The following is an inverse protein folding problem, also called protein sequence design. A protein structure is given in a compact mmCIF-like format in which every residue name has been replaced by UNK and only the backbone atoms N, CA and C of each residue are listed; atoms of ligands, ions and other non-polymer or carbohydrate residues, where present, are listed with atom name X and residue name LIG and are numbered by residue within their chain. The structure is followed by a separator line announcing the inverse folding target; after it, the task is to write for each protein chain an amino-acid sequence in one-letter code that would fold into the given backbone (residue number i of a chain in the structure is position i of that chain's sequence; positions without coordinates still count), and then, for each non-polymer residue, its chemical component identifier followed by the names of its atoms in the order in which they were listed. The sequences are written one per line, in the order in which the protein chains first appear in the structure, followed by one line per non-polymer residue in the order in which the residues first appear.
data_IF_059550965445
#
_entry.id   IF_059550965445
#
_cell.length_a   1.000
_cell.length_b   1.000
_cell.length_c   1.000
_cell.angle_alpha   90.00
_cell.angle_beta   90.00
_cell.angle_gamma   90.00
#
_symmetry.space_group_name_H-M   'P 1'
#
loop_
_entity.id
_entity.type
_entity.pdbx_description
1 polymer ?
#
# COMPACT_ATOMS: atom_id res chain seq x y z
N UNK A 1 -2.96 -7.05 1.73
CA UNK A 1 -3.53 -6.00 1.59
C UNK A 1 -5.06 -6.59 1.82
N UNK A 2 -6.00 -6.19 2.91
CA UNK A 2 -7.19 -6.33 3.40
C UNK A 2 -8.36 -5.43 2.22
N UNK A 3 -9.38 -6.09 1.38
CA UNK A 3 -10.10 -5.38 0.70
C UNK A 3 -10.44 -3.97 1.69
N UNK A 4 -11.40 -4.25 2.93
CA UNK A 4 -12.11 -3.64 3.62
C UNK A 4 -11.35 -2.53 4.09
N UNK A 5 -9.97 -2.62 4.80
CA UNK A 5 -9.13 -1.90 4.85
C UNK A 5 -8.81 -0.61 3.88
N UNK A 6 -8.68 -1.46 2.57
CA UNK A 6 -8.67 -0.39 1.18
C UNK A 6 -9.48 0.79 1.06
N UNK A 7 -10.84 -0.11 1.39
CA UNK A 7 -12.32 0.79 0.96
C UNK A 7 -12.36 2.03 1.67
N UNK A 8 -11.90 1.76 2.82
CA UNK A 8 -12.06 2.78 4.32
C UNK A 8 -10.44 3.99 3.93
N UNK A 9 -9.57 3.45 3.54
CA UNK A 9 -8.52 4.30 2.96
C UNK A 9 -8.88 5.32 1.91
N UNK A 10 -9.60 4.55 0.55
CA UNK A 10 -9.98 5.22 -0.23
C UNK A 10 -10.54 6.53 0.36
N UNK A 11 -11.51 6.38 0.86
CA UNK A 11 -12.28 7.30 1.51
C UNK A 11 -12.02 8.13 2.71
N UNK A 12 -10.47 7.60 3.21
CA UNK A 12 -9.92 8.89 3.73
C UNK A 12 -9.17 9.78 2.82
N UNK A 13 -8.64 9.38 2.06
CA UNK A 13 -7.96 9.75 0.84
C UNK A 13 -8.41 10.81 0.31
N UNK A 14 -9.64 11.36 0.07
CA UNK A 14 -11.08 11.58 -0.66
C UNK A 14 -11.24 11.41 -1.88
N UNK A 15 -11.31 9.69 -2.15
CA UNK A 15 -11.64 9.12 -3.48
C UNK A 15 -13.68 9.22 -3.09
N UNK A 16 -13.95 9.79 -4.28
CA UNK A 16 -15.22 9.47 -4.08
C UNK A 16 -15.98 8.18 -3.83
N UNK A 17 -17.40 8.65 -3.26
CA UNK A 17 -18.03 7.05 -2.84
C UNK A 17 -18.48 6.25 -4.04
N UNK A 18 -18.67 6.75 -5.44
CA UNK A 18 -19.09 5.97 -6.37
C UNK A 18 -17.89 5.52 -7.12
N UNK A 19 -16.93 5.93 -7.27
CA UNK A 19 -15.64 5.44 -7.98
C UNK A 19 -15.34 4.07 -6.62
N UNK A 20 -15.11 4.45 -5.08
CA UNK A 20 -14.92 3.13 -4.31
C UNK A 20 -16.13 2.05 -5.03
N UNK A 21 -17.23 2.53 -4.80
CA UNK A 21 -18.09 0.88 -5.01
C UNK A 21 -18.12 0.79 -6.31
N UNK A 22 -17.77 1.10 -7.17
CA UNK A 22 -17.26 0.12 -8.96
C UNK A 22 -16.42 -0.57 -8.47
N UNK A 23 -15.12 -0.02 -7.75
CA UNK A 23 -13.92 -0.68 -7.57
C UNK A 23 -14.57 -2.30 -6.27
N UNK A 24 -15.20 -2.03 -5.82
CA UNK A 24 -15.62 -2.74 -4.59
C UNK A 24 -15.91 -3.98 -5.49
N UNK A 25 -17.06 -3.81 -5.91
CA UNK A 25 -18.08 -4.76 -7.41
C UNK A 25 -17.10 -5.15 -8.20
N UNK A 26 -15.57 -4.30 -8.77
CA UNK A 26 -14.81 -5.12 -9.64
C UNK A 26 -14.24 -6.54 -8.77
N UNK A 27 -13.99 -5.75 -7.79
CA UNK A 27 -13.41 -7.08 -6.54
C UNK A 27 -14.27 -8.07 -5.37
N UNK A 28 -15.40 -7.88 -5.70
CA UNK A 28 -16.88 -8.63 -5.29
C UNK A 28 -16.52 -10.10 -5.99
N UNK A 29 -16.97 -10.93 -5.01
CA UNK A 29 -17.48 -12.23 -5.62
C UNK A 29 -16.42 -12.95 -6.64
N UNK A 30 -14.68 -12.43 -6.99
CA UNK A 30 -13.32 -12.72 -7.97
C UNK A 30 -12.75 -14.08 -6.81
N UNK A 31 -13.56 -15.10 -7.88
CA UNK A 31 -12.64 -16.51 -7.53
C UNK A 31 -11.71 -17.05 -8.52
N UNK A 32 -10.80 -17.71 -7.99
CA UNK A 32 -9.57 -18.07 -9.07
C UNK A 32 -9.31 -19.86 -8.48
N UNK A 33 -8.68 -20.35 -9.82
CA UNK A 33 -7.94 -21.70 -9.71
C UNK A 33 -6.78 -22.06 -10.12
N UNK A 34 -5.80 -22.76 -9.59
CA UNK A 34 -4.86 -23.45 -9.86
C UNK A 34 -4.60 -23.85 -10.81
N UNK A 35 -4.18 -23.51 -11.87
CA UNK A 35 -3.67 -25.02 -12.69
C UNK A 35 -2.08 -25.44 -12.64
N UNK A 36 -2.03 -26.64 -12.06
CA UNK A 36 -0.97 -27.39 -11.79
C UNK A 36 -0.57 -28.62 -12.70
N UNK A 37 0.33 -29.28 -12.78
CA UNK A 37 0.85 -30.47 -13.44
C UNK A 37 0.03 -31.72 -13.40
N UNK A 38 -0.80 -31.21 -12.09
CA UNK A 38 -1.46 -32.82 -12.15
C UNK A 38 -2.77 -32.52 -12.39
N UNK A 39 -3.86 -31.25 -12.84
CA UNK A 39 -4.88 -30.62 -13.09
C UNK A 39 -5.06 -29.54 -12.48
N UNK A 40 -6.34 -29.04 -12.59
CA UNK A 40 -6.99 -27.89 -11.49
C UNK A 40 -7.18 -28.20 -10.46
N UNK A 41 -7.00 -26.82 -9.66
CA UNK A 41 -7.85 -26.94 -8.31
C UNK A 41 -9.19 -26.24 -8.60
N UNK A 42 -10.09 -27.11 -7.13
CA UNK A 42 -11.24 -25.99 -6.92
C UNK A 42 -11.35 -24.72 -7.69
N UNK A 43 -11.97 -24.35 -7.47
CA UNK A 43 -12.46 -22.76 -7.45
C UNK A 43 -12.29 -22.23 -5.77
N UNK A 44 -11.80 -21.35 -5.83
CA UNK A 44 -12.13 -20.36 -4.13
C UNK A 44 -11.73 -19.10 -4.54
N UNK A 45 -12.68 -18.50 -3.24
CA UNK A 45 -12.66 -17.16 -3.19
C UNK A 45 -11.25 -16.22 -2.95
N UNK A 46 -10.97 -14.87 -3.21
CA UNK A 46 -10.32 -14.16 -3.16
C UNK A 46 -11.03 -13.31 -2.24
N UNK A 47 -10.60 -12.89 -1.40
CA UNK A 47 -10.85 -12.31 -0.54
C UNK A 47 -9.81 -11.11 -0.08
N UNK A 48 -8.40 -11.21 -0.64
CA UNK A 48 -7.89 -10.37 -0.22
C UNK A 48 -6.48 -9.94 -1.40
N UNK A 49 -5.35 -9.29 -1.35
CA UNK A 49 -4.90 -8.70 -2.52
C UNK A 49 -5.11 -8.17 -3.70
N UNK A 50 -4.63 -7.88 -4.55
CA UNK A 50 -4.69 -7.59 -6.19
C UNK A 50 -4.53 -8.33 -6.87
N UNK A 51 -5.05 -7.88 -8.61
CA UNK A 51 -4.73 -8.74 -9.28
C UNK A 51 -3.37 -8.63 -9.80
N UNK A 52 -2.66 -9.64 -9.84
CA UNK A 52 -1.14 -9.86 -10.68
C UNK A 52 -1.26 -9.10 -11.77
N UNK A 53 -0.82 -8.25 -12.47
CA UNK A 53 -0.57 -8.03 -14.05
C UNK A 53 -1.49 -6.98 -14.39
N UNK A 54 -2.32 -6.16 -13.42
CA UNK A 54 -3.87 -5.57 -13.77
C UNK A 54 -3.15 -4.18 -13.76
N UNK A 55 -3.77 -3.65 -14.55
CA UNK A 55 -2.87 -1.99 -13.97
C UNK A 55 -3.57 -1.41 -13.40
N UNK A 56 -4.75 -1.27 -12.93
CA UNK A 56 -5.50 -1.15 -11.83
C UNK A 56 -4.88 -1.24 -10.30
N UNK A 57 -4.33 -2.45 -10.17
CA UNK A 57 -3.81 -3.36 -8.72
C UNK A 57 -2.43 -2.34 -8.98
N UNK A 58 -1.67 -1.87 -9.54
CA UNK A 58 -0.46 -0.86 -9.41
C UNK A 58 -0.98 0.34 -8.70
N UNK A 59 -2.11 0.67 -9.60
CA UNK A 59 -2.57 2.08 -9.05
C UNK A 59 -3.09 2.21 -7.31
N UNK A 60 -3.52 1.09 -7.09
CA UNK A 60 -4.70 0.63 -5.92
C UNK A 60 -3.32 0.19 -4.59
N UNK A 61 -2.43 -0.39 -5.04
CA UNK A 61 -1.22 -0.31 -4.47
C UNK A 61 -0.14 0.58 -4.26
N UNK A 62 0.05 2.16 -4.85
CA UNK A 62 0.79 2.77 -5.13
C UNK A 62 -0.23 3.88 -3.96
N UNK A 63 -1.60 3.37 -3.93
CA UNK A 63 -2.25 4.42 -3.26
C UNK A 63 -2.44 4.53 -1.56
N UNK A 64 -2.45 2.87 -1.91
CA UNK A 64 -1.93 2.04 -0.25
C UNK A 64 -0.92 2.94 0.23
N UNK A 65 0.49 2.74 -0.53
CA UNK A 65 1.49 2.81 0.04
C UNK A 65 2.08 4.49 0.70
N UNK A 66 1.63 5.09 -0.10
CA UNK A 66 1.13 6.79 -0.18
C UNK A 66 0.36 6.80 0.89
N UNK A 67 -0.61 6.41 1.87
CA UNK A 67 -1.69 6.21 2.67
C UNK A 67 -0.59 6.27 3.98
N UNK A 68 0.07 4.83 4.09
CA UNK A 68 0.73 4.17 4.95
C UNK A 68 1.46 5.81 5.03
N UNK A 69 2.79 6.37 4.36
CA UNK A 69 3.64 7.15 4.49
C UNK A 69 3.17 8.91 4.81
N UNK A 70 2.14 8.96 4.28
CA UNK A 70 1.18 9.79 5.21
C UNK A 70 0.70 9.81 6.88
N UNK A 71 0.59 8.86 6.56
CA UNK A 71 0.30 8.53 8.26
C UNK A 71 1.56 8.14 9.72
N UNK A 72 2.57 8.32 8.50
CA UNK A 72 3.62 7.92 9.53
C UNK A 72 4.60 9.35 9.46
N UNK A 73 3.40 10.60 8.93
CA UNK A 73 4.42 11.96 9.17
C UNK A 73 5.72 12.17 8.83
N UNK A 74 6.15 11.61 7.41
CA UNK A 74 7.01 11.99 6.80
C UNK A 74 7.41 13.35 6.02
N UNK A 75 6.04 13.63 5.63
CA UNK A 75 5.44 14.89 5.40
C UNK A 75 6.53 16.22 6.05
N UNK A 76 6.55 15.98 7.37
CA UNK A 76 6.78 16.92 8.78
C UNK A 76 8.31 17.15 8.35
N UNK A 77 8.90 18.30 8.39
CA UNK A 77 10.31 19.20 7.54
C UNK A 77 11.31 18.69 8.80
N UNK A 78 11.35 17.37 9.82
CA UNK A 78 12.40 17.38 10.56
C UNK A 78 13.27 15.96 10.55
N UNK A 79 12.80 15.13 9.67
CA UNK A 79 13.29 14.10 9.23
C UNK A 79 13.98 13.77 7.79
N UNK A 80 14.86 12.98 7.49
CA UNK A 80 15.30 12.89 6.04
C UNK A 80 16.70 13.32 5.71
N UNK A 81 17.23 13.41 4.68
CA UNK A 81 18.10 14.21 3.97
C UNK A 81 18.28 15.44 3.32
N UNK A 82 18.90 16.03 3.43
CA UNK A 82 18.25 17.82 3.00
C UNK A 82 19.21 17.66 1.79
N UNK A 83 18.74 17.72 0.45
CA UNK A 83 19.31 17.45 -0.94
C UNK A 83 18.53 18.96 -2.02
N UNK A 84 19.71 19.58 -1.66
CA UNK A 84 18.92 20.69 -3.01
C UNK A 84 18.32 21.68 -2.57
N UNK A 85 18.42 22.18 -0.88
CA UNK A 85 17.21 22.31 -0.18
C UNK A 85 16.14 22.03 0.36
N UNK A 86 15.45 20.97 -0.28
CA UNK A 86 14.51 19.87 -0.03
C UNK A 86 15.18 18.79 0.83
N UNK A 87 14.19 18.43 1.77
CA UNK A 87 14.23 17.06 2.56
C UNK A 87 13.51 16.03 2.06
N UNK A 88 14.31 14.86 1.58
CA UNK A 88 14.00 13.80 1.34
C UNK A 88 14.10 12.83 2.40
N UNK A 89 13.10 12.06 2.77
CA UNK A 89 13.27 10.85 3.92
C UNK A 89 12.60 9.71 3.07
N UNK A 90 12.28 9.12 1.75
CA UNK A 90 12.00 8.34 1.44
C UNK A 90 12.09 8.47 0.09
N UNK A 91 12.50 7.36 -0.73
CA UNK A 91 12.46 6.88 -2.42
C UNK A 91 11.53 5.49 -2.46
N UNK A 92 10.40 6.00 -2.90
CA UNK A 92 9.55 4.82 -3.48
C UNK A 92 9.62 4.50 -5.32
N UNK A 93 10.05 3.22 -5.37
CA UNK A 93 9.96 2.44 -6.83
C UNK A 93 9.14 1.74 -7.10
N UNK A 94 8.24 1.50 -7.36
CA UNK A 94 7.11 0.17 -7.33
C UNK A 94 6.79 -0.41 -5.95
N UNK A 95 6.94 -1.49 -5.62
CA UNK A 95 6.91 -2.05 -4.04
C UNK A 95 8.09 -1.72 -3.12
N UNK A 96 9.20 -1.40 -3.78
CA UNK A 96 10.37 -0.93 -3.01
C UNK A 96 10.49 0.73 -2.52
N UNK A 97 10.24 0.65 -1.02
CA UNK A 97 10.92 1.63 -0.51
C UNK A 97 12.07 1.88 0.36
N UNK A 98 13.20 2.79 0.03
CA UNK A 98 14.10 3.38 1.03
C UNK A 98 13.71 4.81 1.61
N UNK A 99 14.18 4.21 3.03
CA UNK A 99 13.96 5.12 4.20
C UNK A 99 15.11 5.71 4.44
N UNK A 100 15.15 7.02 4.57
CA UNK A 100 16.91 7.96 4.45
C UNK A 100 16.76 8.58 6.28
N UNK A 101 17.58 8.90 6.55
CA UNK A 101 17.51 9.67 8.09
C UNK A 101 19.07 10.31 7.81
N UNK A 102 19.27 11.49 9.04
CA UNK A 102 20.56 11.89 9.27
C UNK A 102 21.41 11.28 10.17
N UNK A 103 20.59 10.31 11.12
CA UNK A 103 21.40 9.70 12.06
C UNK A 103 20.40 7.90 12.26
N UNK A 104 21.11 6.98 12.67
CA UNK A 104 20.77 5.71 12.68
C UNK A 104 19.36 5.84 13.90
N UNK A 105 19.64 6.16 14.89
CA UNK A 105 18.07 6.39 15.85
C UNK A 105 17.14 7.13 15.08
N UNK A 106 17.12 7.67 14.76
CA UNK A 106 16.16 8.74 13.24
C UNK A 106 15.54 7.52 12.60
N UNK A 107 16.41 6.96 11.60
CA UNK A 107 16.09 5.88 11.06
C UNK A 107 15.42 4.75 11.46
N UNK A 108 16.09 4.31 12.02
CA UNK A 108 15.11 3.27 13.87
C UNK A 108 13.67 2.96 13.68
N UNK A 109 13.36 4.97 14.48
CA UNK A 109 12.23 5.39 14.34
C UNK A 109 11.11 5.73 13.53
N UNK A 110 11.82 6.06 11.96
CA UNK A 110 11.16 6.10 10.96
C UNK A 110 10.58 4.40 10.83
N UNK A 111 11.55 3.82 10.39
CA UNK A 111 11.24 1.80 9.95
C UNK A 111 10.16 1.73 11.08
N UNK A 112 10.19 1.55 12.58
CA UNK A 112 9.44 1.34 13.40
C UNK A 112 7.79 1.94 12.89
N UNK A 113 7.89 3.47 13.06
CA UNK A 113 6.26 3.72 12.86
C UNK A 113 6.06 3.07 11.12
N UNK A 114 7.08 3.13 9.82
CA UNK A 114 6.43 2.41 9.07
C UNK A 114 5.90 1.41 8.83
N UNK A 115 6.65 0.15 9.81
CA UNK A 115 6.46 -1.06 10.19
C UNK A 115 4.92 -0.93 10.88
N UNK A 116 4.51 -0.26 11.86
CA UNK A 116 3.71 0.05 12.73
C UNK A 116 2.11 0.20 12.12
N UNK A 117 2.06 1.50 11.20
CA UNK A 117 1.23 1.67 10.41
C UNK A 117 0.53 0.48 9.51
N UNK A 118 1.79 -0.41 8.59
CA UNK A 118 1.66 -1.26 7.50
C UNK A 118 0.73 -2.72 8.03
N UNK A 119 1.57 -2.52 9.49
CA UNK A 119 0.79 -3.82 10.02
C UNK A 119 -0.81 -3.41 10.75
N UNK A 120 -1.16 -2.11 10.90
CA UNK A 120 -2.25 -1.53 10.98
C UNK A 120 -3.32 -1.40 9.88
N UNK A 121 -2.56 -1.61 8.46
CA UNK A 121 -3.43 -1.78 7.52
C UNK A 121 -3.81 -2.84 6.54
N UNK A 122 -2.58 -3.92 7.36
CA UNK A 122 -2.30 -5.56 6.72
C UNK A 122 -1.66 -5.45 5.62
N UNK A 123 -0.73 -4.55 5.29
CA UNK A 123 0.51 -5.22 4.48
C UNK A 123 1.55 -5.70 5.45
#
# INVERSE_FOLDING_TARGET
MDHNKLWKIQKEMGITDHLTCLLRNLYAGQEATVRTGHGKTDWFQIGKGVCQGCILSLGLFNFYAEYIMRNVGLNEAQAGIKIAGRNINNLQYADDTTLMAESEEELKRLLMKVKEESEKVGL
#
